data_IF_754949643535
#
_entry.id   IF_754949643535
#
_cell.length_a   1.000
_cell.length_b   1.000
_cell.length_c   1.000
_cell.angle_alpha   90.00
_cell.angle_beta   90.00
_cell.angle_gamma   90.00
#
_symmetry.space_group_name_H-M   'P 1'
#
loop_
_entity.id
_entity.type
_entity.pdbx_description
1 polymer ?
#
# COMPACT_ATOMS: atom_id res chain seq x y z
N UNK A 1 -5.10 11.38 22.50
CA UNK A 1 -3.98 11.13 21.78
C UNK A 1 -4.21 10.14 20.80
N UNK A 2 -4.12 10.21 19.92
CA UNK A 2 -3.97 8.82 19.12
C UNK A 2 -2.59 8.23 19.29
N UNK A 3 -2.13 6.70 19.06
CA UNK A 3 -3.38 5.60 18.98
C UNK A 3 -4.29 5.27 19.90
N UNK A 4 -5.74 5.55 19.62
CA UNK A 4 -6.87 5.32 20.67
C UNK A 4 -6.67 3.54 21.29
N UNK A 5 -6.15 2.73 21.21
CA UNK A 5 -6.18 1.58 21.54
C UNK A 5 -5.04 1.56 22.31
N UNK A 6 -4.11 2.31 22.24
CA UNK A 6 -2.64 2.17 23.01
C UNK A 6 -3.30 2.98 24.45
N UNK A 7 -3.99 3.48 23.87
CA UNK A 7 -4.20 4.90 25.53
C UNK A 7 -5.89 4.56 26.11
N UNK A 8 -5.93 3.25 25.79
CA UNK A 8 -7.36 2.29 26.39
C UNK A 8 -8.39 3.71 25.88
N UNK A 9 -8.64 4.32 25.34
CA UNK A 9 -9.55 4.88 24.72
C UNK A 9 -10.57 4.69 24.42
N UNK A 10 -10.78 3.32 23.46
CA UNK A 10 -12.04 3.27 23.13
C UNK A 10 -11.86 1.42 23.25
N UNK A 11 -12.59 0.63 23.71
CA UNK A 11 -13.12 -0.85 23.47
C UNK A 11 -12.79 -1.85 22.14
N UNK A 12 -11.90 -2.52 22.14
CA UNK A 12 -11.58 -3.72 21.06
C UNK A 12 -13.28 -3.75 20.40
N UNK A 13 -14.55 -3.91 20.82
CA UNK A 13 -15.19 -3.95 19.80
C UNK A 13 -15.96 -2.91 18.60
N UNK A 14 -15.61 -1.23 19.93
CA UNK A 14 -15.69 -0.05 19.50
C UNK A 14 -14.58 -0.22 17.78
N UNK A 15 -13.29 -0.78 18.48
CA UNK A 15 -12.12 -0.19 17.33
C UNK A 15 -12.61 -1.01 16.29
N UNK A 16 -12.79 -2.39 16.03
CA UNK A 16 -13.83 -3.01 15.16
C UNK A 16 -14.87 -2.29 14.49
N UNK A 17 -15.33 -1.91 14.88
CA UNK A 17 -16.75 -0.60 14.69
C UNK A 17 -15.86 -0.18 13.19
N UNK A 18 -15.27 0.92 13.76
CA UNK A 18 -14.53 2.09 13.30
C UNK A 18 -13.58 1.35 12.32
N UNK A 19 -12.87 0.07 12.19
CA UNK A 19 -12.52 -0.40 11.30
C UNK A 19 -13.13 -0.79 10.69
N UNK A 20 -13.97 -1.42 10.23
CA UNK A 20 -15.18 -1.95 9.93
C UNK A 20 -16.04 -0.90 8.87
N UNK A 21 -16.75 0.03 9.90
CA UNK A 21 -16.78 1.50 8.59
C UNK A 21 -15.73 2.34 7.80
N UNK A 22 -14.53 2.07 8.44
CA UNK A 22 -13.59 2.84 7.31
C UNK A 22 -12.93 1.82 6.18
N UNK A 23 -13.54 0.26 6.74
CA UNK A 23 -12.96 -0.29 5.13
C UNK A 23 -14.13 -0.19 4.78
N UNK A 24 -15.44 -0.25 5.04
CA UNK A 24 -16.32 0.04 3.80
C UNK A 24 -15.72 1.61 2.94
N UNK A 25 -15.82 2.72 3.51
CA UNK A 25 -15.13 3.86 2.78
C UNK A 25 -14.21 3.83 2.06
N UNK A 26 -13.21 2.62 2.64
CA UNK A 26 -12.08 2.32 1.70
C UNK A 26 -12.06 1.90 0.50
N UNK A 27 -12.98 0.72 0.56
CA UNK A 27 -13.63 0.15 -0.64
C UNK A 27 -14.47 1.11 -1.56
N UNK A 28 -15.34 1.91 -0.87
CA UNK A 28 -16.16 2.65 -2.11
C UNK A 28 -15.26 3.66 -2.72
N UNK A 29 -13.75 4.25 -2.34
CA UNK A 29 -13.42 5.14 -2.59
C UNK A 29 -12.50 4.17 -3.78
N UNK A 30 -11.44 3.22 -3.81
CA UNK A 30 -11.02 2.22 -4.46
C UNK A 30 -12.41 1.95 -5.76
N UNK A 31 -13.72 0.76 -5.56
CA UNK A 31 -14.43 1.06 -6.41
C UNK A 31 -14.12 2.61 -7.22
N UNK A 32 -14.70 3.55 -6.82
CA UNK A 32 -14.66 4.60 -7.44
C UNK A 32 -13.45 5.43 -8.34
N UNK A 33 -12.25 4.91 -7.29
CA UNK A 33 -11.73 5.17 -8.77
C UNK A 33 -11.15 3.99 -9.64
N UNK A 34 -11.76 3.27 -9.81
CA UNK A 34 -11.59 1.59 -10.46
C UNK A 34 -10.85 1.06 -10.41
N UNK A 35 -10.34 0.34 -8.94
CA UNK A 35 -9.36 -0.47 -8.94
C UNK A 35 -9.97 -1.52 -8.94
N UNK A 36 -10.95 -2.01 -9.08
CA UNK A 36 -11.93 -3.47 -9.23
C UNK A 36 -11.17 -3.92 -10.83
N UNK A 37 -10.90 -3.28 -11.37
CA UNK A 37 -10.52 -3.45 -13.16
C UNK A 37 -9.14 -3.97 -13.26
N UNK A 38 -8.64 -4.65 -13.18
CA UNK A 38 -7.75 -6.08 -13.46
C UNK A 38 -6.54 -5.42 -14.54
N UNK A 39 -8.01 -4.79 -15.79
CA UNK A 39 -7.12 -4.11 -17.15
C UNK A 39 -6.38 -2.63 -16.73
N UNK A 40 -6.87 -1.45 -15.96
CA UNK A 40 -6.43 -0.28 -15.25
C UNK A 40 -5.40 -0.64 -14.58
N UNK A 41 -5.15 -1.81 -13.70
CA UNK A 41 -3.96 -2.20 -12.76
C UNK A 41 -2.96 -2.68 -14.20
N UNK A 42 -3.00 -3.00 -14.55
CA UNK A 42 -2.17 -3.76 -15.63
C UNK A 42 -1.84 -2.57 -16.91
N UNK A 43 -2.83 -1.77 -16.64
CA UNK A 43 -2.43 -0.28 -17.85
C UNK A 43 -1.29 0.35 -17.38
N UNK A 44 -1.39 0.48 -16.15
CA UNK A 44 0.27 1.35 -15.26
C UNK A 44 1.40 0.88 -16.20
N UNK A 45 1.41 -0.46 -15.88
CA UNK A 45 2.89 -1.51 -16.05
C UNK A 45 3.28 -1.54 -17.80
N UNK A 46 1.95 -1.11 -18.83
CA UNK A 46 1.49 -1.02 -20.09
C UNK A 46 1.98 0.26 -20.47
N UNK A 47 2.22 1.45 -19.46
CA UNK A 47 1.95 2.85 -19.61
C UNK A 47 1.49 3.89 -20.76
N UNK A 48 -0.07 2.95 -20.28
CA UNK A 48 -1.50 3.49 -21.03
C UNK A 48 -2.43 4.08 -19.94
N UNK A 49 -2.39 3.91 -18.66
CA UNK A 49 -3.22 4.09 -17.58
C UNK A 49 -2.07 5.09 -16.57
N UNK A 50 -1.96 5.78 -15.97
CA UNK A 50 -1.14 6.06 -14.75
C UNK A 50 -2.07 6.58 -13.94
N UNK A 51 -3.45 5.71 -13.66
CA UNK A 51 -4.19 6.73 -12.48
C UNK A 51 -3.94 5.58 -11.07
N UNK A 52 -3.04 4.39 -11.34
CA UNK A 52 -2.70 3.83 -9.64
C UNK A 52 -1.30 4.71 -9.47
N UNK A 53 -0.79 4.61 -10.17
CA UNK A 53 1.20 5.89 -9.93
C UNK A 53 -0.04 6.87 -9.23
N UNK A 54 -0.95 8.13 -9.89
CA UNK A 54 -1.49 9.42 -9.11
C UNK A 54 -2.45 8.85 -8.08
N UNK A 55 -2.61 8.15 -8.09
CA UNK A 55 -4.27 7.72 -6.86
C UNK A 55 -3.30 7.50 -5.47
N UNK A 56 -2.28 6.34 -5.52
CA UNK A 56 -1.18 5.97 -4.38
C UNK A 56 -0.42 6.80 -3.97
N UNK A 57 0.33 7.89 -4.98
CA UNK A 57 1.20 8.93 -4.51
C UNK A 57 0.48 9.61 -4.06
N UNK A 58 -0.76 10.18 -4.15
CA UNK A 58 -1.60 11.44 -4.03
C UNK A 58 -1.92 11.14 -2.38
N UNK A 59 -2.19 9.81 -2.37
CA UNK A 59 -3.33 8.83 -1.08
C UNK A 59 -1.78 8.79 -0.03
N UNK A 60 -0.49 8.43 -0.37
CA UNK A 60 0.50 8.41 0.41
C UNK A 60 1.03 9.93 1.07
N UNK A 61 1.06 10.69 0.44
CA UNK A 61 1.46 12.15 0.58
C UNK A 61 0.54 12.58 1.43
N UNK A 62 -1.15 12.86 1.55
CA UNK A 62 -1.97 12.85 1.80
C UNK A 62 -1.78 12.52 3.12
N UNK A 63 -1.53 10.96 3.25
CA UNK A 63 -1.82 10.83 4.49
C UNK A 63 0.00 11.39 5.15
N UNK A 64 0.80 11.36 4.56
CA UNK A 64 2.32 11.77 5.20
C UNK A 64 1.95 12.69 5.91
N UNK A 65 1.50 14.01 5.35
CA UNK A 65 1.52 15.48 5.48
C UNK A 65 -0.12 15.72 6.29
N UNK A 66 -0.72 15.11 6.71
CA UNK A 66 -1.14 15.03 7.15
C UNK A 66 -1.13 14.38 8.73
N UNK A 67 -0.17 13.39 8.87
CA UNK A 67 0.58 12.59 10.20
C UNK A 67 0.93 13.50 10.92
N UNK A 68 1.93 14.33 9.92
CA UNK A 68 2.83 15.10 10.53
C UNK A 68 1.86 16.66 10.77
N UNK A 69 0.90 17.10 10.17
CA UNK A 69 0.27 18.14 11.31
C UNK A 69 -0.83 17.44 12.36
N UNK A 70 -1.42 16.51 12.16
CA UNK A 70 -1.93 16.02 13.52
C UNK A 70 -0.60 15.70 14.48
N UNK A 71 0.41 15.49 14.32
CA UNK A 71 1.58 15.04 15.10
C UNK A 71 1.82 16.38 16.02
N UNK A 72 2.14 17.68 15.11
CA UNK A 72 2.37 19.27 15.57
C UNK A 72 1.44 19.81 16.26
N UNK A 73 0.25 19.38 15.85
CA UNK A 73 -1.39 19.54 17.15
C UNK A 73 -1.47 18.94 17.98
N UNK A 74 -0.53 18.16 18.30
CA UNK A 74 -0.70 16.80 19.55
C UNK A 74 -1.51 16.16 19.52
N UNK A 75 -2.22 16.09 18.23
CA UNK A 75 -3.20 14.76 18.16
C UNK A 75 -2.96 13.15 18.02
N UNK A 76 -1.97 13.29 17.49
CA UNK A 76 -1.47 11.83 17.31
C UNK A 76 0.26 11.94 17.67
N UNK A 77 0.68 11.34 18.45
CA UNK A 77 1.71 10.69 18.76
C UNK A 77 2.27 9.71 18.02
N UNK A 78 3.55 9.90 17.03
CA UNK A 78 4.16 9.09 16.36
C UNK A 78 5.04 7.82 16.82
N UNK A 79 5.74 8.45 17.79
CA UNK A 79 6.44 7.25 18.56
C UNK A 79 5.57 6.01 18.81
N UNK A 80 4.28 6.13 18.82
CA UNK A 80 3.16 4.86 19.59
C UNK A 80 2.90 4.56 17.91
N UNK A 81 2.91 5.13 16.63
CA UNK A 81 3.13 4.52 15.55
C UNK A 81 3.98 3.53 15.32
N UNK A 82 3.21 2.05 15.55
CA UNK A 82 4.21 1.06 14.54
C UNK A 82 4.33 1.16 13.58
N UNK A 83 6.11 0.90 13.30
CA UNK A 83 6.67 0.78 12.03
C UNK A 83 7.24 -0.93 12.38
N UNK A 84 7.38 -1.30 11.07
CA UNK A 84 7.46 -2.75 10.96
C UNK A 84 8.54 -3.08 10.70
N UNK A 85 9.64 -3.80 11.24
CA UNK A 85 10.76 -4.07 11.40
C UNK A 85 11.28 -5.18 10.16
N UNK A 86 12.38 -3.91 9.54
CA UNK A 86 12.71 -4.29 8.22
C UNK A 86 14.30 -5.43 8.27
N UNK A 87 13.57 -6.57 7.19
CA UNK A 87 14.39 -7.66 6.82
C UNK A 87 15.13 -8.01 5.78
N UNK A 88 16.27 -7.04 5.03
CA UNK A 88 16.30 -7.05 3.68
C UNK A 88 16.09 -8.13 2.65
N UNK A 89 16.66 -9.62 2.91
CA UNK A 89 16.25 -10.96 2.62
C UNK A 89 14.89 -11.06 2.66
N UNK A 90 14.28 -10.70 3.27
CA UNK A 90 12.36 -11.14 3.10
C UNK A 90 11.50 -10.11 1.96
N UNK A 91 12.18 -9.40 2.60
CA UNK A 91 11.77 -7.52 1.72
C UNK A 91 11.85 -8.03 0.23
N UNK A 92 12.81 -8.14 -0.01
CA UNK A 92 13.43 -8.03 -1.27
C UNK A 92 12.61 -9.80 -2.22
N UNK A 93 13.00 -10.95 -1.42
CA UNK A 93 12.11 -12.39 -1.91
C UNK A 93 11.09 -11.85 -2.19
N UNK A 94 9.94 -11.50 -0.98
CA UNK A 94 9.14 -11.15 -0.65
C UNK A 94 8.06 -10.10 -2.05
N UNK A 95 8.70 -9.27 -2.12
CA UNK A 95 8.84 -7.94 -3.24
C UNK A 95 9.00 -8.68 -4.29
N UNK A 96 9.37 -9.76 -4.63
CA UNK A 96 9.85 -10.32 -6.06
C UNK A 96 8.51 -10.95 -5.81
N UNK A 97 8.48 -12.06 -5.38
CA UNK A 97 6.86 -12.94 -5.87
C UNK A 97 5.76 -12.37 -5.42
N UNK A 98 5.41 -11.18 -4.83
CA UNK A 98 4.60 -9.98 -4.69
C UNK A 98 3.82 -9.57 -5.77
N UNK A 99 5.44 -8.96 -6.78
CA UNK A 99 5.43 -8.41 -7.81
C UNK A 99 5.34 -9.35 -9.30
N UNK A 100 5.74 -10.75 -8.81
CA UNK A 100 5.39 -11.73 -10.23
C UNK A 100 3.19 -12.32 -9.92
N UNK A 101 3.03 -12.46 -8.95
CA UNK A 101 1.91 -12.54 -8.40
C UNK A 101 0.76 -11.40 -9.07
N UNK A 102 1.19 -9.84 -8.47
CA UNK A 102 0.45 -8.91 -9.04
C UNK A 102 0.39 -8.64 -10.47
N UNK A 103 1.71 -9.03 -11.65
CA UNK A 103 1.67 -8.87 -12.99
C UNK A 103 0.70 -10.14 -13.47
N UNK A 104 1.12 -11.11 -13.39
CA UNK A 104 0.31 -12.53 -13.66
C UNK A 104 -1.45 -12.26 -12.94
N UNK A 105 -1.99 -11.88 -11.75
CA UNK A 105 -3.35 -11.89 -11.15
C UNK A 105 -3.81 -10.57 -11.63
N UNK A 106 -3.30 -9.54 -11.98
CA UNK A 106 -3.79 -8.44 -12.20
C UNK A 106 -4.50 -7.51 -11.07
N UNK A 107 -4.21 -8.24 -10.06
CA UNK A 107 -4.82 -7.06 -8.54
C UNK A 107 -4.01 -7.67 -7.82
N UNK A 108 -3.53 -6.29 -6.93
CA UNK A 108 -2.60 -6.20 -5.44
C UNK A 108 -4.09 -6.73 -4.19
N UNK A 109 -3.70 -7.29 -3.28
CA UNK A 109 -4.59 -8.20 -2.20
C UNK A 109 -6.13 -7.14 -2.04
N UNK A 110 -5.88 -5.65 -1.74
CA UNK A 110 -7.05 -4.81 -1.47
C UNK A 110 -7.40 -4.66 -2.57
N UNK A 111 -7.28 -4.78 -3.77
CA UNK A 111 -8.14 -4.16 -5.12
C UNK A 111 -8.54 -5.84 -5.10
N UNK A 112 -8.15 -7.17 -5.19
CA UNK A 112 -8.97 -8.08 -5.24
C UNK A 112 -10.20 -8.21 -4.26
N UNK A 113 -9.92 -7.80 -3.39
CA UNK A 113 -11.34 -8.26 -2.37
C UNK A 113 -12.19 -6.90 -2.88
N UNK A 114 -11.91 -5.51 -3.16
CA UNK A 114 -12.33 -4.72 -3.85
C UNK A 114 -13.24 -5.40 -5.56
N UNK A 115 -12.88 -6.19 -5.70
CA UNK A 115 -13.11 -6.14 -7.48
C UNK A 115 -13.74 -7.66 -7.08
N UNK A 116 -13.59 -8.91 -6.30
CA UNK A 116 -14.85 -9.70 -5.73
C UNK A 116 -16.23 -9.49 -5.02
N UNK A 117 -16.04 -7.63 -4.43
CA UNK A 117 -17.08 -7.52 -4.04
C UNK A 117 -18.52 -6.92 -5.55
N UNK A 118 -17.81 -6.82 -6.48
CA UNK A 118 -18.62 -6.55 -7.74
C UNK A 118 -18.85 -7.61 -8.70
N UNK A 119 -18.25 -9.21 -8.14
CA UNK A 119 -18.76 -10.27 -8.63
C UNK A 119 -17.76 -11.08 -9.53
N UNK A 120 -16.11 -10.16 -9.71
CA UNK A 120 -15.30 -10.79 -10.86
C UNK A 120 -14.51 -11.85 -10.23
N UNK A 121 -14.59 -13.40 -11.39
CA UNK A 121 -14.13 -13.92 -11.31
C UNK A 121 -12.68 -14.33 -11.31
N UNK A 122 -12.07 -13.64 -12.24
CA UNK A 122 -10.81 -13.28 -11.66
C UNK A 122 -10.12 -12.85 -10.36
N UNK A 123 -10.63 -12.13 -10.06
CA UNK A 123 -10.39 -11.54 -8.69
C UNK A 123 -10.74 -12.71 -7.60
N UNK A 124 -11.58 -14.02 -7.79
CA UNK A 124 -12.00 -14.94 -6.80
C UNK A 124 -10.52 -16.00 -6.88
N UNK A 125 -10.45 -16.42 -8.62
CA UNK A 125 -9.05 -16.79 -8.19
C UNK A 125 -7.92 -16.47 -7.59
N UNK A 126 -7.50 -14.82 -7.69
CA UNK A 126 -6.75 -14.39 -7.36
C UNK A 126 -6.38 -14.68 -6.10
N UNK A 127 -7.98 -14.44 -4.80
CA UNK A 127 -7.65 -14.71 -3.79
C UNK A 127 -7.48 -15.71 -2.97
N UNK A 128 -7.94 -16.67 -3.74
CA UNK A 128 -8.05 -18.15 -3.94
C UNK A 128 -6.25 -18.20 -3.84
N UNK A 129 -5.20 -17.81 -4.17
CA UNK A 129 -3.90 -17.92 -5.01
C UNK A 129 -3.81 -17.68 -3.71
N UNK A 130 -3.70 -16.67 -3.45
CA UNK A 130 -3.41 -15.71 -2.39
C UNK A 130 -3.13 -16.48 -1.07
N UNK A 131 -4.75 -16.97 -0.63
CA UNK A 131 -4.79 -18.03 0.35
C UNK A 131 -4.24 -18.87 0.53
N UNK A 132 -4.17 -20.00 -0.34
CA UNK A 132 -2.98 -20.98 -0.71
C UNK A 132 -1.92 -20.73 -0.29
N UNK A 133 -1.04 -19.22 -1.36
CA UNK A 133 0.22 -18.81 -0.51
C UNK A 133 0.22 -18.28 0.84
N UNK A 134 -0.34 -17.87 1.42
CA UNK A 134 -0.34 -17.79 2.79
C UNK A 134 -0.43 -19.02 3.57
N UNK A 135 -1.26 -20.05 3.39
CA UNK A 135 -1.20 -21.17 4.18
C UNK A 135 0.00 -21.56 3.77
N UNK A 136 0.64 -21.96 3.01
CA UNK A 136 1.98 -22.49 2.41
C UNK A 136 2.88 -21.61 3.58
N UNK A 137 3.50 -20.60 3.16
CA UNK A 137 4.29 -19.64 3.83
C UNK A 137 3.94 -19.94 5.27
N UNK A 138 3.20 -20.23 5.86
CA UNK A 138 2.79 -20.59 7.10
C UNK A 138 3.51 -21.77 7.71
N UNK A 139 2.24 -23.10 6.95
CA UNK A 139 3.08 -24.04 7.31
C UNK A 139 4.66 -24.71 6.75
N UNK A 140 4.98 -23.83 5.86
CA UNK A 140 6.63 -23.65 5.64
C UNK A 140 7.33 -22.81 6.30
N UNK A 141 6.99 -21.98 7.07
CA UNK A 141 7.99 -20.89 7.89
C UNK A 141 8.91 -21.53 8.39
N UNK A 142 9.19 -22.98 8.93
CA UNK A 142 10.44 -23.10 10.12
C UNK A 142 11.00 -23.59 9.45
N UNK A 143 11.54 -23.66 7.78
CA UNK A 143 12.03 -23.84 6.68
C UNK A 143 12.22 -22.58 6.39
N UNK A 144 11.97 -21.46 6.07
CA UNK A 144 11.71 -20.06 5.84
C UNK A 144 12.50 -19.00 6.69
N UNK A 145 12.65 -19.36 7.71
CA UNK A 145 12.51 -18.76 9.31
C UNK A 145 14.09 -17.92 9.26
N UNK A 146 15.39 -18.70 8.92
CA UNK A 146 16.85 -18.37 8.43
C UNK A 146 16.73 -17.18 7.66
N UNK A 147 15.90 -17.57 6.15
CA UNK A 147 15.87 -16.83 5.10
C UNK A 147 15.05 -15.41 5.56
N UNK A 148 13.98 -15.69 6.06
CA UNK A 148 13.09 -14.49 6.45
C UNK A 148 13.40 -13.38 7.07
N UNK A 149 14.61 -13.91 8.67
CA UNK A 149 14.91 -13.04 9.41
C UNK A 149 16.29 -12.60 9.37
N UNK A 150 16.76 -12.84 7.99
CA UNK A 150 18.04 -13.09 7.58
C UNK A 150 18.49 -11.21 7.37
N UNK A 151 19.18 -10.39 7.75
CA UNK A 151 19.72 -9.20 7.79
C UNK A 151 18.66 -8.30 7.91
N UNK A 152 18.50 -8.44 9.32
CA UNK A 152 17.81 -7.42 10.12
C UNK A 152 18.70 -6.21 10.39
N UNK A 153 17.69 -4.83 10.09
CA UNK A 153 18.86 -3.73 10.15
C UNK A 153 17.06 -2.96 11.48
N UNK A 154 16.49 -3.70 12.32
CA UNK A 154 15.81 -2.66 12.72
C UNK A 154 14.43 -1.86 11.87
N UNK A 155 13.97 -0.81 12.54
CA UNK A 155 12.59 0.31 12.07
C UNK A 155 13.83 1.24 11.32
N UNK A 156 14.21 1.28 10.74
CA UNK A 156 14.67 2.42 9.92
C UNK A 156 13.95 4.00 9.02
N UNK A 157 13.29 4.51 9.38
CA UNK A 157 13.00 5.62 8.39
C UNK A 157 13.58 5.95 7.52
N UNK A 158 13.13 6.09 5.74
CA UNK A 158 14.04 6.63 5.10
C UNK A 158 14.14 8.00 5.44
N UNK A 159 14.17 8.66 6.11
CA UNK A 159 14.41 10.01 6.71
C UNK A 159 15.44 9.90 7.70
N UNK A 160 15.68 8.68 8.41
CA UNK A 160 17.28 8.78 9.38
C UNK A 160 18.09 8.25 8.64
N UNK A 161 18.01 7.26 7.40
CA UNK A 161 18.63 6.81 6.67
C UNK A 161 19.78 7.45 5.89
N UNK A 162 18.60 8.39 5.24
CA UNK A 162 19.13 9.64 4.70
C UNK A 162 20.00 11.40 5.26
N UNK A 163 19.68 10.97 6.92
CA UNK A 163 20.25 11.70 7.16
C UNK A 163 19.32 13.31 7.94
N UNK A 164 18.33 13.69 7.26
CA UNK A 164 17.38 14.57 6.68
C UNK A 164 16.11 14.98 7.48
N UNK A 165 15.88 15.87 7.66
CA UNK A 165 14.70 16.54 8.81
C UNK A 165 13.26 15.44 7.82
N UNK A 166 12.44 15.27 8.80
CA UNK A 166 11.13 14.68 8.20
C UNK A 166 10.28 15.57 7.38
N UNK A 167 10.40 17.03 7.63
CA UNK A 167 9.64 18.14 7.08
C UNK A 167 10.77 18.21 5.69
N UNK A 168 12.28 18.32 5.24
CA UNK A 168 12.87 18.08 4.22
C UNK A 168 12.11 16.64 3.06
N UNK A 169 12.36 15.70 3.96
CA UNK A 169 12.66 14.65 2.98
C UNK A 169 10.51 15.03 2.63
N UNK A 170 9.48 15.02 2.99
CA UNK A 170 8.10 15.00 3.05
C UNK A 170 8.42 15.88 2.18
N UNK A 171 8.65 17.60 1.55
CA UNK A 171 8.91 18.40 0.08
C UNK A 171 9.37 17.33 -0.64
N UNK A 172 10.29 16.83 -0.42
CA UNK A 172 11.03 16.22 -1.73
C UNK A 172 10.37 14.98 -2.48
N UNK A 173 9.84 14.40 -1.29
CA UNK A 173 8.65 13.35 -1.76
C UNK A 173 7.29 13.88 -2.80
N UNK A 174 6.91 14.95 -2.22
CA UNK A 174 6.07 15.97 -2.86
C UNK A 174 6.59 16.43 -4.22
N UNK A 175 7.82 16.72 -4.27
CA UNK A 175 8.23 17.14 -5.67
C UNK A 175 8.66 16.15 -6.27
N UNK A 176 8.93 14.94 -6.03
CA UNK A 176 9.26 13.68 -7.36
C UNK A 176 7.66 13.39 -7.10
N UNK A 177 6.64 13.01 -6.91
CA UNK A 177 5.28 12.94 -7.03
C UNK A 177 4.96 13.96 -8.12
N UNK A 178 4.99 15.22 -8.06
CA UNK A 178 4.87 15.86 -9.15
C UNK A 178 5.71 15.66 -10.30
N UNK A 179 6.70 15.57 -10.57
CA UNK A 179 7.58 15.20 -11.64
C UNK A 179 7.20 14.24 -11.56
N UNK A 180 6.95 13.02 -11.37
CA UNK A 180 5.95 11.53 -11.84
C UNK A 180 4.85 11.80 -12.53
N UNK A 181 3.92 12.68 -11.77
CA UNK A 181 2.47 13.13 -12.42
C UNK A 181 2.65 13.47 -13.42
N UNK A 182 3.76 14.70 -13.86
CA UNK A 182 3.91 15.29 -15.33
C UNK A 182 4.99 14.35 -16.04
N UNK A 183 5.68 13.18 -15.60
CA UNK A 183 6.30 12.10 -16.61
C UNK A 183 4.68 11.41 -16.97
N UNK A 184 4.24 11.06 -15.98
CA UNK A 184 2.81 9.91 -16.28
C UNK A 184 1.53 10.67 -17.28
N UNK A 185 1.55 11.73 -17.30
CA UNK A 185 0.94 12.48 -18.50
C UNK A 185 1.31 12.79 -19.59
N UNK A 186 2.87 12.87 -19.80
CA UNK A 186 3.24 12.98 -21.27
C UNK A 186 3.62 11.72 -21.36
N UNK A 187 4.11 10.66 -20.73
CA UNK A 187 3.54 9.22 -21.12
C UNK A 187 2.36 8.60 -22.03
N UNK A 188 0.85 9.08 -21.34
CA UNK A 188 -0.40 8.45 -21.68
C UNK A 188 -0.21 9.50 -22.86
N UNK A 189 -0.01 11.03 -23.24
CA UNK A 189 0.05 11.41 -24.49
C UNK A 189 0.83 11.49 -25.67
N UNK A 190 1.60 10.78 -25.24
CA UNK A 190 2.75 10.06 -26.51
C UNK A 190 1.56 8.55 -26.95
N UNK A 191 1.84 7.59 -25.53
CA UNK A 191 0.90 6.49 -26.08
C UNK A 191 -0.35 6.22 -25.44
N UNK A 192 -1.31 6.96 -26.28
CA UNK A 192 -2.41 7.07 -26.65
C UNK A 192 -2.89 5.60 -26.95
N UNK A 193 -4.27 4.89 -26.17
CA UNK A 193 -4.71 3.61 -26.55
C UNK A 193 -5.84 4.83 -26.47
N UNK A 194 -7.06 3.99 -28.10
CA UNK A 194 -8.16 3.95 -28.14
C UNK A 194 -9.02 3.29 -26.78
N UNK A 195 -9.91 3.57 -26.48
CA UNK A 195 -10.10 3.36 -24.47
C UNK A 195 -10.75 1.57 -24.92
N UNK A 196 -11.07 1.12 -23.95
CA UNK A 196 -11.98 -0.18 -24.03
C UNK A 196 -13.38 -0.18 -24.23
#
# INVERSE_FOLDING_TARGET
MAPLIVNEIISPDTNLLIAFLIGIGFGFVLEGSGFSSSRKLAGMFYGYDTTVLKVFFTAAITAMVGMLFFSLFGWIDLDFVYINPTYITSAIVGGVVMGVGFIMGGFCPGTAFCAISIGKLDALAFIGGLTLGIVFFTEGYPLFEEMYKANFIGTPTMNELLDIPRGVFALGLILMAFAMFWVGEWAEKKFPREEY
#
